data_IF_931527421592
#
_entry.id   IF_931527421592
#
_cell.length_a   1.000
_cell.length_b   1.000
_cell.length_c   1.000
_cell.angle_alpha   90.00
_cell.angle_beta   90.00
_cell.angle_gamma   90.00
#
_symmetry.space_group_name_H-M   'P 1'
#
loop_
_entity.id
_entity.type
_entity.pdbx_description
1 polymer ?
#
# COMPACT_ATOMS: atom_id res chain seq x y z
N UNK A 1 -58.07 -12.89 -27.12
CA UNK A 1 -56.62 -12.02 -27.50
C UNK A 1 -56.56 -10.91 -26.08
N UNK A 2 -57.33 -10.34 -25.38
CA UNK A 2 -57.43 -9.30 -24.47
C UNK A 2 -56.29 -10.06 -23.06
N UNK A 3 -56.74 -11.16 -22.63
CA UNK A 3 -55.85 -11.84 -21.93
C UNK A 3 -54.51 -12.59 -22.02
N UNK A 4 -54.06 -12.72 -23.32
CA UNK A 4 -52.43 -13.13 -23.60
C UNK A 4 -52.04 -11.50 -23.66
N UNK A 5 -52.28 -10.99 -23.75
CA UNK A 5 -51.85 -9.30 -24.26
C UNK A 5 -51.73 -8.74 -22.66
N UNK A 6 -52.35 -9.07 -21.60
CA UNK A 6 -52.42 -9.28 -20.21
C UNK A 6 -51.07 -9.37 -19.47
N UNK A 7 -51.16 -10.82 -19.90
CA UNK A 7 -49.96 -11.36 -19.49
C UNK A 7 -48.50 -11.51 -19.66
N UNK A 8 -48.39 -11.01 -21.25
CA UNK A 8 -47.35 -10.12 -21.75
C UNK A 8 -46.72 -8.64 -21.23
N UNK A 9 -47.28 -8.05 -20.30
CA UNK A 9 -47.17 -6.78 -20.31
C UNK A 9 -47.14 -6.81 -18.79
N UNK A 10 -47.11 -7.90 -18.25
CA UNK A 10 -46.91 -8.30 -16.45
C UNK A 10 -45.67 -8.88 -16.78
N UNK A 11 -44.86 -9.68 -17.54
CA UNK A 11 -43.91 -10.61 -17.48
C UNK A 11 -43.02 -8.89 -18.37
N UNK A 12 -43.04 -7.61 -18.77
CA UNK A 12 -42.25 -7.00 -19.21
C UNK A 12 -42.11 -5.88 -18.18
N UNK A 13 -42.97 -6.01 -16.96
CA UNK A 13 -42.88 -5.13 -15.68
C UNK A 13 -42.06 -5.84 -15.08
N UNK A 14 -41.79 -7.16 -14.84
CA UNK A 14 -40.44 -7.68 -13.94
C UNK A 14 -39.58 -7.57 -14.33
N UNK A 15 -39.40 -7.33 -15.89
CA UNK A 15 -37.91 -7.65 -16.20
C UNK A 15 -37.39 -5.97 -16.13
N UNK A 16 -38.19 -4.89 -15.93
CA UNK A 16 -37.74 -3.40 -15.55
C UNK A 16 -37.31 -3.63 -14.47
N UNK A 17 -37.61 -4.34 -13.31
CA UNK A 17 -37.12 -4.35 -11.96
C UNK A 17 -35.51 -4.56 -11.24
N UNK A 18 -35.29 -5.59 -12.48
CA UNK A 18 -33.94 -6.04 -12.30
C UNK A 18 -32.51 -4.99 -12.87
N UNK A 19 -32.69 -3.98 -13.45
CA UNK A 19 -31.93 -2.88 -14.24
C UNK A 19 -31.65 -2.02 -13.25
N UNK A 20 -31.15 -2.41 -12.31
CA UNK A 20 -30.44 -0.83 -11.53
C UNK A 20 -29.73 -1.69 -10.03
N UNK A 21 -28.69 -2.60 -10.47
CA UNK A 21 -27.71 -2.47 -9.39
C UNK A 21 -26.41 -1.30 -9.71
N UNK A 22 -27.00 0.10 -8.86
CA UNK A 22 -25.63 0.73 -9.12
C UNK A 22 -24.50 -0.15 -8.33
N UNK A 23 -23.37 -0.34 -9.68
CA UNK A 23 -22.15 -0.76 -9.03
C UNK A 23 -21.66 0.11 -8.04
N UNK A 24 -21.51 -0.23 -7.05
CA UNK A 24 -20.86 0.63 -5.49
C UNK A 24 -19.45 1.19 -6.49
N UNK A 25 -19.26 1.97 -6.29
CA UNK A 25 -17.94 2.60 -6.55
C UNK A 25 -16.99 2.72 -5.37
N UNK A 26 -15.97 1.99 -5.23
CA UNK A 26 -15.02 1.84 -4.53
C UNK A 26 -14.25 3.31 -4.44
N UNK A 27 -14.20 4.03 -3.62
CA UNK A 27 -13.55 5.50 -3.63
C UNK A 27 -12.50 5.60 -2.90
N UNK A 28 -11.19 6.15 -3.83
CA UNK A 28 -10.17 6.38 -2.89
C UNK A 28 -9.77 8.04 -3.08
N UNK A 29 -9.17 8.77 -1.90
CA UNK A 29 -8.68 10.06 -2.10
C UNK A 29 -7.21 10.33 -1.40
N UNK A 30 -6.55 11.20 -1.64
CA UNK A 30 -5.13 11.45 -0.81
C UNK A 30 -5.36 12.47 0.14
N UNK A 31 -4.62 12.58 0.97
CA UNK A 31 -4.40 13.32 2.00
C UNK A 31 -2.97 13.93 2.24
N UNK A 32 -2.88 15.13 2.68
CA UNK A 32 -1.25 15.64 2.29
C UNK A 32 -1.33 16.32 3.70
N UNK A 33 -0.80 16.47 4.33
CA UNK A 33 0.12 17.13 5.58
C UNK A 33 1.42 17.61 5.60
N UNK A 34 1.71 18.83 5.71
CA UNK A 34 3.21 19.24 5.47
C UNK A 34 3.18 20.23 7.14
N UNK A 35 4.66 19.87 7.46
CA UNK A 35 5.04 20.61 8.70
C UNK A 35 6.67 21.41 8.38
N UNK A 36 6.91 22.67 8.29
CA UNK A 36 8.05 23.27 8.55
C UNK A 36 8.86 23.72 9.95
N UNK A 37 10.08 23.65 9.78
CA UNK A 37 10.70 24.56 11.15
C UNK A 37 12.20 24.69 10.88
N UNK A 38 12.29 24.98 11.52
CA UNK A 38 14.09 25.06 11.46
C UNK A 38 15.12 24.43 10.90
N UNK A 39 14.78 22.92 11.99
CA UNK A 39 15.38 22.13 12.13
C UNK A 39 15.24 20.64 10.84
N UNK A 40 13.85 20.93 10.29
CA UNK A 40 13.13 20.21 9.88
C UNK A 40 12.11 20.01 8.41
N UNK A 41 11.76 19.73 7.86
CA UNK A 41 10.81 19.60 7.02
C UNK A 41 10.17 18.41 6.80
N UNK A 42 8.79 18.24 7.13
CA UNK A 42 8.02 17.02 6.78
C UNK A 42 7.29 17.17 5.79
N UNK A 43 6.75 16.34 4.84
CA UNK A 43 5.42 16.27 3.86
C UNK A 43 5.04 14.88 3.63
N UNK A 44 4.02 14.52 3.86
CA UNK A 44 3.43 13.42 4.09
C UNK A 44 2.28 13.45 2.76
N UNK A 45 2.36 12.55 1.92
CA UNK A 45 1.02 12.38 1.26
C UNK A 45 1.07 10.65 0.82
N UNK A 46 -0.24 10.32 1.73
CA UNK A 46 -0.99 8.98 1.78
C UNK A 46 -2.55 8.82 1.07
N UNK A 47 -2.61 7.59 1.08
CA UNK A 47 -4.01 7.05 -0.03
C UNK A 47 -5.34 7.41 1.51
N UNK A 48 -6.02 7.31 1.44
CA UNK A 48 -7.55 7.70 2.03
C UNK A 48 -8.37 7.61 1.57
N UNK A 49 -8.41 5.72 2.36
CA UNK A 49 -9.46 5.19 1.76
C UNK A 49 -11.16 5.15 2.40
N UNK A 50 -12.66 5.71 1.61
CA UNK A 50 -13.55 6.18 2.30
C UNK A 50 -14.09 4.94 2.85
N UNK A 51 -15.05 4.88 3.23
CA UNK A 51 -16.35 4.28 4.07
C UNK A 51 -16.93 3.25 2.83
N UNK A 52 -17.01 3.48 1.69
CA UNK A 52 -17.44 2.31 0.57
C UNK A 52 -16.22 1.26 0.42
N UNK A 53 -15.29 1.87 0.72
CA UNK A 53 -14.53 0.46 1.04
C UNK A 53 -14.40 -0.30 2.11
N UNK A 54 -14.84 -1.77 1.67
CA UNK A 54 -14.73 -2.43 3.23
C UNK A 54 -13.48 -2.30 4.13
N UNK A 55 -13.70 -2.16 5.17
CA UNK A 55 -12.32 -2.39 5.97
C UNK A 55 -11.40 -0.97 5.76
N UNK A 56 -12.24 -0.09 5.20
CA UNK A 56 -11.27 1.06 5.07
C UNK A 56 -10.86 2.02 5.95
N UNK A 57 -11.25 1.79 7.51
CA UNK A 57 -11.26 2.36 8.81
C UNK A 57 -9.74 1.48 9.31
N UNK A 58 -9.83 0.40 8.85
CA UNK A 58 -8.38 -0.57 9.66
C UNK A 58 -7.29 -0.36 8.30
N UNK A 59 -7.70 -0.26 7.03
CA UNK A 59 -6.38 -0.27 6.14
C UNK A 59 -5.86 1.12 6.22
N UNK A 60 -6.67 2.59 6.56
CA UNK A 60 -6.03 3.55 7.23
C UNK A 60 -5.38 3.70 8.55
N UNK A 61 -5.95 3.05 9.23
CA UNK A 61 -4.99 2.94 10.44
C UNK A 61 -3.89 2.00 10.58
N UNK A 62 -4.01 1.33 9.85
CA UNK A 62 -2.67 0.76 9.86
C UNK A 62 -1.61 1.45 8.79
N UNK A 63 -1.87 2.44 7.77
CA UNK A 63 -0.98 3.56 6.83
C UNK A 63 -0.31 4.67 8.02
N UNK A 64 -1.49 4.97 9.31
CA UNK A 64 -1.23 6.00 9.82
C UNK A 64 -0.43 5.26 10.77
N UNK A 65 -0.36 4.21 11.49
CA UNK A 65 0.44 3.31 12.31
C UNK A 65 1.49 3.21 11.82
N UNK A 66 1.86 3.23 10.55
CA UNK A 66 3.19 3.10 9.80
C UNK A 66 4.22 4.67 10.02
N UNK A 67 3.43 5.22 9.24
CA UNK A 67 3.77 6.94 9.21
C UNK A 67 4.07 7.28 10.48
N UNK A 68 2.92 7.21 11.36
CA UNK A 68 3.81 7.55 12.82
C UNK A 68 4.74 7.05 13.42
N UNK A 69 4.70 5.42 13.09
CA UNK A 69 6.32 4.88 13.91
C UNK A 69 7.39 5.60 12.95
N UNK A 70 7.39 5.73 11.71
CA UNK A 70 8.71 6.59 11.09
C UNK A 70 8.68 8.11 11.37
N UNK A 71 7.56 8.48 11.61
CA UNK A 71 7.88 10.21 12.13
C UNK A 71 8.30 10.41 13.83
N UNK A 72 7.72 9.33 14.53
CA UNK A 72 8.51 9.01 15.89
C UNK A 72 10.32 9.20 16.07
N UNK A 73 10.52 8.22 15.25
CA UNK A 73 11.82 7.92 14.95
C UNK A 73 12.54 9.02 14.28
N UNK A 74 12.03 9.96 13.25
CA UNK A 74 12.90 10.63 12.68
C UNK A 74 12.75 12.14 13.82
N UNK A 75 11.92 11.89 14.60
CA UNK A 75 11.77 13.63 15.53
C UNK A 75 13.06 12.88 16.85
N UNK A 76 13.24 11.90 17.19
CA UNK A 76 14.48 11.26 17.57
C UNK A 76 15.54 11.58 17.34
N UNK A 77 15.80 11.58 15.89
CA UNK A 77 17.01 12.11 14.63
C UNK A 77 17.56 13.42 15.01
N UNK A 78 16.00 13.70 14.79
CA UNK A 78 15.85 15.89 15.03
C UNK A 78 16.69 16.21 16.21
N UNK A 79 15.96 15.39 17.24
CA UNK A 79 16.45 15.91 18.72
C UNK A 79 17.90 16.28 18.59
N UNK A 80 18.70 14.38 18.46
CA UNK A 80 20.23 14.46 18.80
C UNK A 80 21.01 15.03 18.03
N UNK A 81 20.35 15.20 16.59
CA UNK A 81 21.15 16.09 15.65
C UNK A 81 21.21 17.59 16.36
N UNK A 82 20.07 18.32 16.57
CA UNK A 82 19.91 19.72 17.27
C UNK A 82 20.36 19.54 18.58
N UNK A 83 20.61 18.75 19.30
CA UNK A 83 21.93 18.80 20.74
C UNK A 83 22.88 18.87 20.03
N UNK A 84 23.12 17.90 19.73
CA UNK A 84 24.83 16.99 19.59
C UNK A 84 25.58 18.17 18.13
N UNK A 85 24.74 18.75 17.66
CA UNK A 85 25.67 19.38 15.91
C UNK A 85 25.28 20.95 16.11
N UNK A 86 24.15 21.50 16.73
CA UNK A 86 23.37 22.59 16.65
C UNK A 86 22.64 22.95 15.43
N UNK A 87 22.04 21.82 14.55
CA UNK A 87 20.99 22.30 13.61
C UNK A 87 21.31 22.94 12.76
N UNK A 88 22.63 22.72 12.35
CA UNK A 88 22.77 23.47 10.83
C UNK A 88 22.56 23.85 9.62
N UNK A 89 21.50 22.65 9.50
CA UNK A 89 20.18 22.01 8.10
C UNK A 89 19.06 21.58 8.44
N UNK A 90 17.57 21.63 7.92
CA UNK A 90 16.77 21.09 7.94
C UNK A 90 16.69 19.69 7.75
N UNK A 91 16.58 18.56 8.44
CA UNK A 91 16.49 17.58 7.68
C UNK A 91 15.03 17.16 7.43
N UNK A 92 14.81 16.31 5.74
CA UNK A 92 13.37 16.19 5.46
C UNK A 92 13.26 14.61 6.41
N UNK A 93 12.03 14.50 6.33
CA UNK A 93 11.14 13.05 6.23
C UNK A 93 10.05 13.21 5.26
N UNK A 94 9.70 13.09 3.93
CA UNK A 94 9.07 12.22 3.03
C UNK A 94 8.18 11.44 3.18
N UNK A 95 7.16 11.40 3.36
CA UNK A 95 6.08 10.37 2.65
C UNK A 95 5.06 10.34 1.39
N UNK A 96 5.71 9.35 0.67
CA UNK A 96 4.66 9.47 -0.69
C UNK A 96 4.14 8.53 -1.02
N UNK A 97 2.88 7.99 -1.83
CA UNK A 97 2.33 6.67 -1.95
C UNK A 97 1.85 6.48 -3.46
N UNK A 98 2.49 4.81 -3.95
CA UNK A 98 2.12 5.15 -5.14
C UNK A 98 0.85 3.97 -5.07
N UNK A 99 0.11 4.02 -6.00
CA UNK A 99 -1.36 2.98 -6.03
C UNK A 99 -1.32 1.92 -7.24
N UNK A 100 -1.50 0.80 -6.72
CA UNK A 100 -1.57 -0.64 -7.63
C UNK A 100 -2.67 -1.04 -8.33
N UNK A 101 -3.86 -1.05 -7.17
CA UNK A 101 -4.96 -2.09 -7.11
C UNK A 101 -6.14 -1.30 -6.26
N UNK A 102 -7.38 -1.17 -6.42
CA UNK A 102 -8.43 -0.93 -5.86
C UNK A 102 -9.58 -1.66 -6.71
N UNK A 103 -10.29 -2.80 -6.55
CA UNK A 103 -11.27 -3.46 -6.65
C UNK A 103 -12.08 -3.99 -5.55
N UNK A 104 -13.20 -5.03 -6.21
CA UNK A 104 -13.87 -5.59 -4.90
C UNK A 104 -13.55 -6.41 -3.62
N UNK A 105 -11.97 -6.75 -4.51
CA UNK A 105 -11.02 -7.99 -3.68
C UNK A 105 -9.87 -7.44 -3.04
N UNK A 106 -9.61 -6.39 -3.72
CA UNK A 106 -7.93 -5.87 -3.13
C UNK A 106 -7.73 -4.40 -3.25
N UNK A 107 -6.94 -4.20 -1.91
CA UNK A 107 -6.43 -3.10 -1.76
C UNK A 107 -5.02 -3.32 -1.97
N UNK A 108 -4.27 -2.62 -2.59
CA UNK A 108 -3.07 -2.85 -2.84
C UNK A 108 -2.11 -1.31 -3.06
N UNK A 109 -0.88 -0.93 -2.28
CA UNK A 109 -0.41 0.48 -2.65
C UNK A 109 1.18 0.15 -2.29
N UNK A 110 2.00 0.99 -2.39
CA UNK A 110 3.27 1.28 -1.88
C UNK A 110 3.48 2.52 -1.43
N UNK A 111 3.66 2.46 0.20
CA UNK A 111 3.51 4.14 0.88
C UNK A 111 5.23 3.80 1.04
N UNK A 112 6.18 5.40 0.89
CA UNK A 112 7.36 5.34 0.69
C UNK A 112 7.89 6.26 1.53
N UNK A 113 8.68 5.89 2.66
CA UNK A 113 8.93 7.13 3.36
C UNK A 113 10.98 7.46 3.11
N UNK A 114 10.67 8.32 2.52
CA UNK A 114 12.26 8.84 2.79
C UNK A 114 12.94 9.49 4.32
N UNK A 115 13.91 9.27 4.76
CA UNK A 115 14.31 9.82 6.04
C UNK A 115 15.67 10.38 5.75
N UNK A 116 16.24 11.80 5.50
CA UNK A 116 17.85 11.71 5.87
C UNK A 116 17.88 12.36 7.39
N UNK A 117 19.15 11.40 7.79
CA UNK A 117 19.43 11.86 9.25
C UNK A 117 20.80 12.34 9.93
N UNK A 118 21.12 13.07 8.48
CA UNK A 118 22.73 13.91 8.87
C UNK A 118 23.86 13.20 8.32
N UNK A 119 24.96 13.30 7.60
CA UNK A 119 25.71 12.81 7.13
C UNK A 119 25.55 12.78 4.96
N UNK A 120 25.94 11.56 4.31
CA UNK A 120 26.34 11.67 3.55
C UNK A 120 24.74 11.59 1.88
N UNK A 121 24.06 10.67 2.59
CA UNK A 121 22.76 10.69 2.20
C UNK A 121 21.86 10.21 2.91
N UNK A 122 20.37 10.21 2.82
CA UNK A 122 19.51 10.02 3.67
C UNK A 122 19.20 8.49 3.33
N UNK A 123 18.40 8.06 3.35
CA UNK A 123 17.59 6.24 3.84
C UNK A 123 16.55 6.12 3.05
N UNK A 124 15.74 5.27 2.04
CA UNK A 124 14.35 5.32 1.94
C UNK A 124 13.77 3.69 2.65
N UNK A 125 12.81 4.07 2.95
CA UNK A 125 11.75 2.83 3.47
C UNK A 125 10.69 2.20 2.38
N UNK A 126 10.64 1.29 1.90
CA UNK A 126 9.02 0.79 1.32
C UNK A 126 8.55 0.30 1.82
N UNK A 127 7.18 0.11 2.23
CA UNK A 127 6.25 -0.57 2.81
C UNK A 127 5.11 -0.56 1.64
N UNK A 128 4.96 -2.11 1.54
CA UNK A 128 3.75 -2.97 0.11
C UNK A 128 2.79 -2.97 1.33
N UNK A 129 1.55 -2.25 1.32
CA UNK A 129 0.48 -2.66 1.80
C UNK A 129 -0.42 -3.47 0.94
N UNK A 130 -1.38 -4.42 1.28
CA UNK A 130 -2.03 -5.20 0.43
C UNK A 130 -3.01 -6.00 1.39
N UNK A 131 -4.12 -5.59 1.19
CA UNK A 131 -5.32 -5.90 1.86
C UNK A 131 -6.36 -6.90 0.72
N UNK A 132 -7.17 -8.11 1.80
CA UNK A 132 -7.67 -8.85 1.27
C UNK A 132 -9.16 -8.07 1.69
N UNK A 133 -10.30 -7.72 0.62
CA UNK A 133 -11.35 -7.29 0.90
C UNK A 133 -12.84 -7.99 1.40
N UNK A 134 -12.63 -9.00 0.76
CA UNK A 134 -13.39 -9.67 1.43
C UNK A 134 -13.12 -10.24 3.13
N UNK A 135 -12.19 -10.65 3.32
CA UNK A 135 -11.42 -10.75 4.51
C UNK A 135 -11.11 -9.61 6.10
N UNK A 136 -10.94 -8.67 5.16
CA UNK A 136 -9.89 -7.45 6.15
C UNK A 136 -8.74 -8.21 6.08
N UNK A 137 -7.77 -9.56 5.97
CA UNK A 137 -6.72 -9.83 6.09
C UNK A 137 -5.53 -9.15 5.25
N UNK A 138 -4.45 -8.54 5.98
CA UNK A 138 -3.47 -8.00 5.22
C UNK A 138 -2.55 -9.45 4.75
N UNK A 139 -2.35 -8.81 3.01
CA UNK A 139 -1.46 -10.02 2.25
C UNK A 139 -0.17 -9.77 2.16
N UNK A 140 0.70 -10.34 3.51
CA UNK A 140 2.42 -10.46 3.32
C UNK A 140 2.78 -11.18 2.31
N UNK A 141 4.07 -10.87 2.62
CA UNK A 141 4.65 -12.59 1.86
C UNK A 141 4.89 -13.68 2.17
N UNK A 142 4.50 -13.84 3.82
CA UNK A 142 4.57 -14.66 4.11
C UNK A 142 3.03 -15.48 4.47
N UNK A 143 2.06 -14.42 4.20
CA UNK A 143 0.40 -15.22 4.11
C UNK A 143 -0.24 -15.69 2.52
N UNK A 144 0.79 -14.59 1.96
CA UNK A 144 0.90 -14.79 0.10
C UNK A 144 0.20 -16.38 -0.27
N UNK A 145 1.28 -17.22 0.00
CA UNK A 145 1.19 -18.52 0.14
C UNK A 145 -0.79 -19.32 0.12
N UNK A 146 -0.97 -18.29 1.56
CA UNK A 146 -2.08 -19.24 2.12
C UNK A 146 -3.15 -18.13 1.33
N UNK A 147 -3.58 -17.35 1.02
CA UNK A 147 -4.06 -16.71 0.17
C UNK A 147 -4.34 -17.06 -1.11
N UNK A 148 -3.15 -17.05 -1.80
CA UNK A 148 -3.17 -17.69 -3.57
C UNK A 148 -3.74 -19.22 -3.32
N UNK A 149 -3.83 -20.04 -1.94
CA UNK A 149 -4.28 -21.65 -1.89
C UNK A 149 -6.25 -21.26 -1.68
N UNK A 150 -6.13 -20.42 -0.85
CA UNK A 150 -7.82 -19.93 -0.66
C UNK A 150 -8.68 -20.25 -1.95
N UNK A 151 -7.86 -18.65 -3.00
CA UNK A 151 -8.43 -18.08 -3.65
C UNK A 151 -8.83 -18.79 -5.10
N UNK A 152 -7.60 -19.65 -5.45
CA UNK A 152 -7.56 -20.48 -6.70
C UNK A 152 -7.72 -21.75 -6.78
N UNK A 153 -8.52 -22.21 -5.43
CA UNK A 153 -8.71 -24.23 -5.16
C UNK A 153 -8.00 -24.69 -5.61
N UNK A 154 -6.44 -24.64 -6.15
CA UNK A 154 -5.59 -25.22 -6.54
C UNK A 154 -4.44 -25.82 -5.86
N UNK A 155 -3.83 -27.49 -5.92
CA UNK A 155 -2.91 -27.91 -5.21
C UNK A 155 -1.90 -26.95 -4.45
N UNK A 156 -1.13 -27.38 -3.29
CA UNK A 156 0.32 -26.83 -2.72
C UNK A 156 1.12 -26.64 -3.75
N UNK A 157 1.16 -28.16 -5.02
CA UNK A 157 2.39 -28.15 -5.41
C UNK A 157 2.81 -26.71 -6.62
N UNK A 158 1.72 -26.31 -7.22
CA UNK A 158 1.76 -25.36 -7.77
C UNK A 158 1.93 -24.02 -7.19
N UNK A 159 1.94 -23.63 -5.94
CA UNK A 159 1.70 -22.69 -4.96
C UNK A 159 3.72 -22.57 -4.52
N UNK A 160 4.26 -23.83 -4.12
CA UNK A 160 5.46 -24.26 -3.83
C UNK A 160 6.16 -24.12 -4.85
N UNK A 161 6.13 -23.89 -6.35
CA UNK A 161 6.84 -23.63 -7.52
C UNK A 161 6.70 -22.30 -7.58
N UNK A 162 5.64 -21.33 -7.49
CA UNK A 162 5.63 -20.15 -7.27
C UNK A 162 6.51 -19.12 -6.62
N UNK A 163 6.18 -19.65 -4.86
CA UNK A 163 7.04 -18.93 -3.79
C UNK A 163 8.57 -19.33 -4.31
N UNK A 164 8.82 -20.78 -4.68
CA UNK A 164 10.09 -20.96 -5.19
C UNK A 164 10.56 -19.89 -6.59
N UNK A 165 9.86 -19.45 -7.45
CA UNK A 165 10.09 -18.68 -8.32
C UNK A 165 10.76 -16.91 -7.44
N UNK A 166 9.30 -16.86 -7.01
CA UNK A 166 9.62 -15.49 -6.20
C UNK A 166 10.95 -15.10 -5.62
N UNK A 167 11.07 -16.07 -4.68
CA UNK A 167 12.33 -16.41 -3.55
C UNK A 167 13.63 -16.32 -4.69
N UNK A 168 13.44 -16.55 -5.55
CA UNK A 168 14.47 -16.58 -6.45
C UNK A 168 14.49 -15.11 -7.54
N UNK A 169 13.26 -15.08 -7.87
CA UNK A 169 13.56 -13.41 -7.84
C UNK A 169 13.62 -12.12 -6.89
N UNK A 170 13.77 -12.34 -6.02
CA UNK A 170 14.33 -11.78 -4.77
C UNK A 170 15.81 -11.39 -4.07
N UNK A 171 16.28 -12.74 -4.42
CA UNK A 171 17.78 -13.18 -4.35
C UNK A 171 18.83 -12.44 -5.36
N UNK A 172 18.63 -12.20 -6.46
CA UNK A 172 19.47 -11.48 -7.90
C UNK A 172 19.63 -10.16 -7.24
N UNK A 173 18.65 -9.78 -7.18
CA UNK A 173 18.74 -8.35 -6.85
C UNK A 173 19.62 -7.51 -5.55
N UNK A 174 19.51 -8.24 -4.92
CA UNK A 174 20.16 -8.02 -3.19
C UNK A 174 21.71 -8.42 -3.29
N UNK A 175 22.19 -9.17 -4.45
CA UNK A 175 23.90 -9.22 -4.45
C UNK A 175 24.24 -8.40 -5.74
N UNK A 176 23.27 -7.95 -6.64
CA UNK A 176 24.12 -6.98 -7.86
C UNK A 176 24.44 -5.35 -7.14
N UNK A 177 23.80 -5.30 -5.94
CA UNK A 177 23.78 -3.87 -6.00
C UNK A 177 25.29 -3.88 -4.82
N UNK A 178 25.69 -5.43 -4.13
CA UNK A 178 26.40 -5.06 -2.86
C UNK A 178 27.74 -5.34 -3.95
N UNK A 179 27.58 -5.75 -4.76
CA UNK A 179 28.87 -6.36 -5.02
C UNK A 179 29.86 -5.42 -6.20
N UNK A 180 28.86 -4.28 -6.83
CA UNK A 180 29.35 -3.25 -7.93
C UNK A 180 29.94 -2.26 -6.89
N UNK A 181 30.15 -2.03 -5.51
CA UNK A 181 30.99 -1.06 -4.85
C UNK A 181 32.33 -1.22 -4.44
N UNK A 182 32.92 -2.80 -4.47
CA UNK A 182 33.85 -2.87 -4.32
C UNK A 182 35.19 -3.14 -5.17
N UNK A 183 34.38 -3.05 -6.74
CA UNK A 183 35.41 -3.54 -7.54
C UNK A 183 36.12 -1.82 -8.10
N UNK A 184 35.58 -0.91 -8.11
CA UNK A 184 36.04 0.30 -8.30
C UNK A 184 37.19 1.18 -7.43
N UNK A 185 37.68 0.92 -6.50
CA UNK A 185 38.31 1.28 -5.79
C UNK A 185 40.16 0.58 -6.12
N UNK A 186 40.30 -0.12 -7.00
CA UNK A 186 41.63 -0.58 -7.56
C UNK A 186 41.88 -0.65 -8.59
N UNK A 187 41.75 -0.09 -9.76
CA UNK A 187 42.82 0.54 -10.71
C UNK A 187 43.21 1.61 -10.80
#
# INVERSE_FOLDING_TARGET
>A
MKQFFLVLMSIFSLFLFFSCQSTKRLELSQKRETENTNYYEIEIEKPLLKDSVPYAKKINAHIDGIIATQRASFLKIVRDYTEDWGGTHKLPFFVSWKFYQLDDAIFSCLLTVYVYAGGAHGYTMLFPINYDLETGEEITIDTLPLYIGKKTKKNEKILAEFLEVASRLSKPKIFSQVDTKHNTELA
#
